data_IF_087628821321
#
_entry.id   IF_087628821321
#
_cell.length_a   1.000
_cell.length_b   1.000
_cell.length_c   1.000
_cell.angle_alpha   90.00
_cell.angle_beta   90.00
_cell.angle_gamma   90.00
#
_symmetry.space_group_name_H-M   'P 1'
#
loop_
_entity.id
_entity.type
_entity.pdbx_description
1 polymer ?
#
# COMPACT_ATOMS: atom_id res chain seq x y z
N UNK A 1 -10.51 -15.15 13.91
CA UNK A 1 -9.46 -15.66 13.17
C UNK A 1 -8.84 -16.72 13.24
N UNK A 2 -8.44 -17.43 13.99
CA UNK A 2 -7.69 -18.99 13.91
C UNK A 2 -8.99 -19.93 12.57
N UNK A 3 -10.07 -20.24 12.70
CA UNK A 3 -11.14 -20.70 11.48
C UNK A 3 -10.55 -20.27 10.29
N UNK A 4 -10.66 -18.75 10.50
CA UNK A 4 -10.70 -17.70 8.52
C UNK A 4 -9.33 -18.01 8.08
N UNK A 5 -7.66 -18.23 8.99
CA UNK A 5 -6.98 -18.76 8.33
C UNK A 5 -6.86 -20.02 7.88
N UNK A 6 -7.27 -20.89 8.91
CA UNK A 6 -7.23 -22.27 8.60
C UNK A 6 -7.99 -22.49 7.40
N UNK A 7 -9.13 -21.94 6.52
CA UNK A 7 -9.99 -22.03 5.86
C UNK A 7 -9.45 -21.40 4.31
N UNK A 8 -8.46 -20.52 4.55
CA UNK A 8 -7.46 -19.88 3.91
C UNK A 8 -6.52 -20.67 3.56
N UNK A 9 -5.70 -22.05 3.96
CA UNK A 9 -4.91 -22.45 3.82
C UNK A 9 -3.05 -21.85 4.71
N UNK A 10 -3.87 -21.05 5.66
CA UNK A 10 -2.86 -19.88 6.62
C UNK A 10 -2.51 -20.81 8.11
N UNK A 11 -1.78 -21.60 8.25
CA UNK A 11 -1.22 -21.95 9.51
C UNK A 11 -0.99 -20.68 10.31
N UNK A 12 -2.17 -20.23 11.37
CA UNK A 12 -1.96 -19.33 12.49
C UNK A 12 -0.39 -19.75 13.41
N UNK A 13 -0.10 -18.37 13.68
CA UNK A 13 1.57 -18.55 14.03
C UNK A 13 1.33 -18.60 15.57
N UNK A 14 0.39 -18.55 16.32
CA UNK A 14 -0.30 -18.55 17.86
C UNK A 14 0.18 -17.09 18.47
N UNK A 15 0.65 -16.23 17.21
CA UNK A 15 0.38 -14.53 18.33
C UNK A 15 -0.46 -13.73 17.14
N UNK A 16 -1.40 -13.40 17.71
CA UNK A 16 -2.57 -13.07 16.89
C UNK A 16 -2.69 -12.00 16.66
N UNK A 17 -1.22 -10.91 17.02
CA UNK A 17 -1.03 -9.94 16.38
C UNK A 17 -0.33 -9.83 14.79
N UNK A 18 0.66 -10.76 15.03
CA UNK A 18 1.19 -11.42 13.98
C UNK A 18 0.19 -11.75 13.05
N UNK A 19 -0.61 -12.14 13.34
CA UNK A 19 -1.22 -13.12 12.16
C UNK A 19 -1.97 -12.06 11.61
N UNK A 20 -2.67 -11.20 12.67
CA UNK A 20 -3.84 -9.93 11.67
C UNK A 20 -2.88 -8.86 10.71
N UNK A 21 -1.52 -8.76 11.04
CA UNK A 21 -0.67 -8.04 10.59
C UNK A 21 -0.23 -8.51 9.20
N UNK A 22 -0.08 -9.88 9.23
CA UNK A 22 0.30 -11.35 8.17
C UNK A 22 -0.86 -11.07 7.16
N UNK A 23 -2.21 -11.28 7.72
CA UNK A 23 -3.47 -11.09 6.72
C UNK A 23 -3.80 -9.91 6.14
N UNK A 24 -3.73 -8.67 6.70
CA UNK A 24 -3.94 -7.30 6.61
C UNK A 24 -3.15 -6.51 5.51
N UNK A 25 -1.70 -7.08 6.00
CA UNK A 25 -0.75 -6.52 4.58
C UNK A 25 -1.10 -6.61 3.48
N UNK A 26 -1.08 -7.86 3.27
CA UNK A 26 -1.47 -8.18 1.75
C UNK A 26 -2.72 -7.66 0.84
N UNK A 27 -3.73 -7.76 2.39
CA UNK A 27 -5.38 -7.81 1.92
C UNK A 27 -4.91 -5.95 1.46
N UNK A 28 -4.61 -5.32 2.11
CA UNK A 28 -4.03 -3.84 1.72
C UNK A 28 -3.76 -3.63 0.60
N UNK A 29 -2.89 -4.52 0.01
CA UNK A 29 -1.64 -4.24 -0.97
C UNK A 29 -2.56 -4.59 -2.31
N UNK A 30 -3.34 -5.24 -1.89
CA UNK A 30 -4.06 -6.06 -3.26
C UNK A 30 -5.19 -4.85 -3.54
N UNK A 31 -5.90 -4.42 -2.48
CA UNK A 31 -7.09 -2.84 -2.55
C UNK A 31 -6.01 -2.44 -2.81
N UNK A 32 -4.98 -1.49 -2.91
CA UNK A 32 -4.10 -0.84 -3.60
C UNK A 32 -4.17 -1.12 -5.13
N UNK A 33 -3.65 -1.79 -5.78
CA UNK A 33 -3.60 -2.50 -6.68
C UNK A 33 -5.04 -2.47 -7.40
N UNK A 34 -5.96 -2.66 -7.18
CA UNK A 34 -7.27 -2.26 -7.79
C UNK A 34 -7.56 -0.76 -7.76
N UNK A 35 -7.37 0.05 -6.74
CA UNK A 35 -7.52 1.23 -6.47
C UNK A 35 -6.65 1.89 -7.73
N UNK A 36 -5.79 1.45 -7.78
CA UNK A 36 -4.21 2.01 -8.92
C UNK A 36 -5.35 1.76 -10.31
N UNK A 37 -5.80 0.40 -10.30
CA UNK A 37 -6.40 0.11 -12.01
C UNK A 37 -7.32 0.58 -12.13
N UNK A 38 -8.53 1.30 -11.08
CA UNK A 38 -9.99 2.08 -10.93
C UNK A 38 -9.22 3.39 -11.53
N UNK A 39 -7.68 4.07 -11.44
CA UNK A 39 -7.54 5.56 -11.50
C UNK A 39 -6.75 5.50 -13.02
N UNK A 40 -6.52 4.25 -13.36
CA UNK A 40 -6.22 3.95 -15.10
C UNK A 40 -7.15 3.58 -15.88
N UNK A 41 -8.35 2.98 -15.65
CA UNK A 41 -9.10 2.45 -16.21
C UNK A 41 -10.59 3.05 -16.50
N UNK A 42 -10.59 3.39 -15.17
CA UNK A 42 -12.25 3.29 -14.06
C UNK A 42 -12.55 4.72 -14.99
N UNK A 43 -13.89 5.22 -15.01
CA UNK A 43 -14.57 6.55 -16.00
C UNK A 43 -15.42 7.55 -14.76
N UNK A 44 -15.36 6.43 -13.51
CA UNK A 44 -16.88 7.17 -12.57
C UNK A 44 -16.06 8.07 -11.11
N UNK A 45 -16.17 9.43 -11.74
CA UNK A 45 -15.88 10.29 -11.06
C UNK A 45 -15.79 10.07 -9.49
N UNK A 46 -16.81 10.08 -8.94
CA UNK A 46 -16.95 9.24 -7.26
C UNK A 46 -15.54 7.76 -6.92
N UNK A 47 -15.86 6.70 -7.89
CA UNK A 47 -15.36 6.01 -7.77
C UNK A 47 -13.73 6.09 -7.57
N UNK A 48 -13.19 6.92 -8.40
CA UNK A 48 -11.71 7.81 -9.00
C UNK A 48 -11.76 8.13 -7.91
N UNK A 49 -12.32 8.91 -6.94
CA UNK A 49 -12.01 9.76 -6.04
C UNK A 49 -11.93 8.63 -4.85
N UNK A 50 -12.85 7.87 -4.24
CA UNK A 50 -12.44 6.92 -3.55
C UNK A 50 -11.54 5.53 -3.46
N UNK A 51 -10.85 5.41 -5.38
CA UNK A 51 -9.46 5.12 -5.13
C UNK A 51 -8.09 5.62 -4.45
N UNK A 52 -8.59 7.26 -4.45
CA UNK A 52 -7.00 7.86 -4.44
C UNK A 52 -7.02 7.79 -2.56
N UNK A 53 -8.59 7.75 -1.89
CA UNK A 53 -8.18 7.75 -0.92
C UNK A 53 -8.25 6.50 -0.42
N UNK A 54 -8.48 5.10 -0.52
CA UNK A 54 -8.28 4.02 -0.33
C UNK A 54 -6.77 3.83 -0.65
N UNK A 55 -6.07 4.24 -1.45
CA UNK A 55 -4.61 4.38 -1.88
C UNK A 55 -3.66 5.16 -0.67
N UNK A 56 -4.05 5.90 -0.38
CA UNK A 56 -3.52 7.00 0.91
C UNK A 56 -3.40 6.20 2.52
N UNK A 57 -5.10 6.00 2.64
CA UNK A 57 -5.25 5.11 3.95
C UNK A 57 -4.50 3.92 4.01
N UNK A 58 -4.78 3.13 3.49
CA UNK A 58 -4.38 1.60 3.26
C UNK A 58 -2.74 1.72 2.96
N UNK A 59 -1.74 2.83 2.45
CA UNK A 59 -0.51 2.33 2.36
C UNK A 59 -0.21 3.15 3.67
N UNK A 60 -0.85 4.10 5.02
CA UNK A 60 -0.66 4.60 6.49
C UNK A 60 -0.98 3.44 7.00
N UNK A 61 -1.47 2.34 6.84
CA UNK A 61 -2.83 1.47 7.69
C UNK A 61 -1.29 0.45 7.18
N UNK A 62 -0.80 0.23 6.62
CA UNK A 62 0.14 -0.86 6.35
C UNK A 62 1.54 -0.53 6.99
N UNK A 63 1.78 0.84 6.79
CA UNK A 63 3.11 1.15 8.15
C UNK A 63 2.76 1.60 9.24
N UNK A 64 1.60 1.49 9.83
CA UNK A 64 0.99 1.30 11.12
C UNK A 64 1.06 -0.22 11.95
N UNK A 65 1.05 -0.71 10.26
CA UNK A 65 0.75 -2.47 10.89
C UNK A 65 2.45 -3.05 11.02
N UNK A 66 3.10 -2.96 10.57
CA UNK A 66 4.60 -2.95 10.24
C UNK A 66 5.57 -2.45 11.49
N UNK A 67 5.32 -1.35 11.56
CA UNK A 67 5.45 -0.58 12.76
C UNK A 67 5.21 -1.29 14.40
N UNK A 68 3.68 -1.49 14.54
CA UNK A 68 3.65 -2.25 15.56
C UNK A 68 3.74 -3.77 15.91
N UNK A 69 4.40 -4.57 15.11
CA UNK A 69 5.50 -5.34 15.21
C UNK A 69 6.74 -5.16 15.00
N UNK A 70 7.40 -3.88 15.17
CA UNK A 70 8.85 -3.23 15.64
C UNK A 70 9.66 -3.51 14.45
N UNK A 71 8.54 -3.77 13.20
CA UNK A 71 10.01 -3.92 11.72
C UNK A 71 9.97 -2.74 11.44
N UNK A 72 11.11 -2.51 10.62
CA UNK A 72 11.56 -1.35 9.91
C UNK A 72 10.26 -0.88 9.19
N UNK A 73 10.17 0.17 9.30
CA UNK A 73 9.63 0.96 7.90
C UNK A 73 10.17 1.14 6.42
N UNK A 74 9.32 0.65 6.08
CA UNK A 74 9.62 0.88 4.36
C UNK A 74 10.61 1.53 3.77
N UNK A 75 11.01 1.63 2.97
CA UNK A 75 11.64 2.76 2.32
C UNK A 75 11.05 3.94 2.15
N UNK A 76 11.76 4.94 2.02
CA UNK A 76 10.38 6.03 1.76
C UNK A 76 10.65 6.12 0.32
N UNK A 77 8.95 5.79 -0.11
CA UNK A 77 8.61 5.90 -1.23
C UNK A 77 8.07 7.61 -2.06
N UNK A 78 8.77 8.50 -2.50
CA UNK A 78 8.58 9.68 -2.56
C UNK A 78 7.22 9.63 -3.30
N UNK A 79 7.00 10.72 -2.08
CA UNK A 79 5.00 10.91 -2.78
C UNK A 79 5.03 11.25 -4.14
N UNK A 80 3.30 10.71 -5.05
CA UNK A 80 3.59 11.46 -6.50
C UNK A 80 4.01 13.04 -6.56
N UNK A 81 3.40 13.71 -5.35
CA UNK A 81 3.85 15.22 -5.89
C UNK A 81 4.82 15.68 -5.61
N UNK A 82 6.14 14.72 -5.31
CA UNK A 82 7.44 15.19 -5.95
C UNK A 82 7.93 14.79 -6.88
N UNK A 83 7.21 15.86 -7.96
CA UNK A 83 8.17 15.70 -9.38
C UNK A 83 9.68 16.58 -9.32
N UNK A 84 10.35 15.69 -9.40
CA UNK A 84 11.84 16.42 -9.46
C UNK A 84 12.01 17.32 -10.33
N UNK A 85 11.69 18.83 -9.64
CA UNK A 85 12.12 19.45 -10.60
C UNK A 85 13.63 20.03 -11.00
N UNK A 86 14.63 18.56 -10.65
CA UNK A 86 16.07 18.59 -10.81
C UNK A 86 16.91 17.89 -12.15
N UNK A 87 16.09 17.98 -13.31
CA UNK A 87 16.76 17.25 -14.64
C UNK A 87 16.88 18.05 -15.78
N UNK A 88 16.80 19.13 -15.80
CA UNK A 88 16.98 19.70 -16.95
C UNK A 88 17.59 21.03 -16.78
N UNK A 89 19.11 21.15 -16.79
CA UNK A 89 20.05 21.98 -16.94
C UNK A 89 21.50 21.02 -16.95
N UNK A 90 22.07 20.65 -18.07
CA UNK A 90 23.22 20.67 -18.63
C UNK A 90 23.53 20.08 -19.71
N UNK A 91 23.02 20.54 -21.05
CA UNK A 91 23.88 19.93 -22.78
C UNK A 91 24.00 21.22 -23.19
N UNK A 92 24.81 21.52 -23.04
CA UNK A 92 25.87 22.72 -23.71
C UNK A 92 26.74 21.64 -24.58
N UNK A 93 26.70 21.96 -25.66
CA UNK A 93 27.31 22.27 -26.30
C UNK A 93 29.26 22.27 -26.36
N UNK A 94 30.17 21.84 -26.68
CA UNK A 94 31.14 22.13 -27.42
C UNK A 94 32.26 20.30 -27.26
#
# INVERSE_FOLDING_TARGET
>A
MTKMMIDMGIRPSGDVDADFVAMMVPHHQGAIEMAKAELRYGRNEPLRRMAQEIIVTQLQEITAMRLSLGQPLPPSVPSPDQIPTAAMSDSKFE
#
